data_IF_413769100005
#
_entry.id   IF_413769100005
#
_cell.length_a   1.000
_cell.length_b   1.000
_cell.length_c   1.000
_cell.angle_alpha   90.00
_cell.angle_beta   90.00
_cell.angle_gamma   90.00
#
_symmetry.space_group_name_H-M   'P 1'
#
loop_
_entity.id
_entity.type
_entity.pdbx_description
1 polymer ?
#
# COMPACT_ATOMS: atom_id res chain seq x y z
N UNK A 1 12.26 14.92 -8.40
CA UNK A 1 11.35 14.50 -8.10
C UNK A 1 11.28 12.88 -7.47
N UNK A 2 11.71 12.62 -6.60
CA UNK A 2 11.06 11.10 -6.24
C UNK A 2 9.71 11.08 -6.06
N UNK A 3 8.64 10.47 -6.63
CA UNK A 3 7.32 9.68 -5.69
C UNK A 3 7.33 9.55 -4.43
N UNK A 4 6.59 9.83 -3.43
CA UNK A 4 6.41 8.97 -2.22
C UNK A 4 5.91 7.69 -2.31
N UNK A 5 6.09 6.95 -1.37
CA UNK A 5 5.26 5.78 -1.54
C UNK A 5 5.43 5.82 0.03
N UNK A 6 3.97 5.08 0.38
CA UNK A 6 3.59 4.63 1.99
C UNK A 6 3.54 3.47 1.98
N UNK A 7 3.96 2.65 2.95
CA UNK A 7 3.89 1.08 2.98
C UNK A 7 3.52 0.90 4.19
N UNK A 8 2.86 0.15 4.65
CA UNK A 8 1.65 -0.25 5.22
C UNK A 8 1.59 -1.55 5.90
N UNK A 9 2.55 -2.35 6.75
CA UNK A 9 2.27 -3.61 7.47
C UNK A 9 2.41 -3.65 8.98
N UNK A 10 1.86 -4.84 9.52
CA UNK A 10 2.24 -4.66 10.54
C UNK A 10 3.40 -5.84 11.44
N UNK A 11 4.17 -6.25 9.98
CA UNK A 11 5.20 -6.98 10.48
C UNK A 11 6.48 -6.26 10.17
N UNK A 12 7.63 -6.49 10.81
CA UNK A 12 8.48 -5.14 10.93
C UNK A 12 9.57 -5.78 9.85
N UNK A 13 9.57 -6.95 9.36
CA UNK A 13 10.29 -7.55 8.23
C UNK A 13 10.07 -7.12 6.91
N UNK A 14 8.81 -7.48 6.74
CA UNK A 14 8.37 -6.94 5.56
C UNK A 14 8.07 -5.51 5.44
N UNK A 15 8.26 -4.67 6.16
CA UNK A 15 8.11 -2.93 6.07
C UNK A 15 9.75 -2.84 6.07
N UNK A 16 10.82 -3.45 6.36
CA UNK A 16 12.18 -3.31 6.32
C UNK A 16 12.67 -3.81 4.51
N UNK A 17 12.03 -5.01 4.45
CA UNK A 17 12.24 -5.85 3.17
C UNK A 17 11.97 -4.91 2.16
N UNK A 18 10.64 -3.97 2.07
CA UNK A 18 10.08 -3.16 0.80
C UNK A 18 10.47 -1.87 0.84
N UNK A 19 11.01 -1.17 2.24
CA UNK A 19 11.77 0.13 2.30
C UNK A 19 13.03 -0.23 1.46
N UNK A 20 13.48 -1.20 1.57
CA UNK A 20 14.79 -1.49 0.97
C UNK A 20 14.82 -1.41 -0.67
N UNK A 21 13.60 -2.41 -1.17
CA UNK A 21 13.79 -2.75 -2.64
C UNK A 21 13.01 -0.80 -2.76
N UNK A 22 12.47 -0.43 -2.82
CA UNK A 22 11.52 0.53 -3.26
C UNK A 22 12.01 1.87 -2.80
N UNK A 23 13.43 2.29 -1.87
CA UNK A 23 14.27 2.86 -1.95
C UNK A 23 15.36 2.91 -3.43
N UNK A 24 16.04 1.62 -3.20
CA UNK A 24 16.89 0.72 -4.71
C UNK A 24 16.45 1.48 -5.51
N UNK A 25 14.93 1.30 -6.23
CA UNK A 25 14.41 1.57 -7.38
C UNK A 25 13.74 3.45 -7.20
N UNK A 26 14.24 4.36 -6.20
CA UNK A 26 14.59 5.91 -6.49
C UNK A 26 13.34 6.49 -5.73
N UNK A 27 12.38 5.23 -5.22
CA UNK A 27 11.32 6.21 -4.69
C UNK A 27 11.55 7.04 -2.89
N UNK A 28 10.92 7.68 -2.60
CA UNK A 28 10.98 8.23 -1.26
C UNK A 28 9.70 7.61 -0.63
N UNK A 29 10.31 6.88 0.59
CA UNK A 29 9.45 6.00 1.28
C UNK A 29 9.17 6.27 2.87
N UNK A 30 8.07 6.04 3.29
CA UNK A 30 7.65 6.82 4.55
C UNK A 30 6.52 4.87 4.98
N UNK A 31 6.95 4.67 6.19
CA UNK A 31 6.48 3.35 6.73
C UNK A 31 5.76 3.50 7.12
N UNK A 32 4.35 2.81 8.26
CA UNK A 32 3.22 3.01 8.77
C UNK A 32 3.33 1.21 9.44
N UNK A 33 3.30 0.83 10.82
CA UNK A 33 2.85 -0.21 11.36
C UNK A 33 1.58 -0.70 11.50
N UNK A 34 0.69 -0.08 11.64
CA UNK A 34 -0.98 -0.37 11.28
C UNK A 34 -1.68 0.97 10.64
N UNK A 35 -2.71 0.38 10.93
CA UNK A 35 -3.89 1.30 10.03
C UNK A 35 -4.44 2.91 10.29
N UNK A 36 -4.02 3.16 11.78
CA UNK A 36 -3.86 4.56 12.12
C UNK A 36 -2.74 5.28 11.37
N UNK A 37 -1.98 4.49 11.77
CA UNK A 37 -0.56 4.92 11.05
C UNK A 37 -0.45 5.43 9.61
N UNK A 38 -0.74 4.77 8.91
CA UNK A 38 -0.68 4.16 7.62
C UNK A 38 -2.03 5.81 7.12
N UNK A 39 -3.30 5.55 7.70
CA UNK A 39 -3.85 7.05 7.21
C UNK A 39 -3.37 8.42 7.75
N UNK A 40 -2.55 7.83 8.66
CA UNK A 40 -2.08 9.79 9.16
C UNK A 40 -0.97 10.20 8.19
N UNK A 41 -0.14 8.86 7.88
CA UNK A 41 0.46 8.80 6.75
C UNK A 41 0.49 9.58 5.78
N UNK A 42 -0.73 8.82 4.73
CA UNK A 42 -1.32 9.49 3.64
C UNK A 42 -1.77 10.49 3.58
N UNK A 43 -2.78 11.08 4.92
CA UNK A 43 -2.80 12.44 4.91
C UNK A 43 -1.49 13.33 5.17
N UNK A 44 -0.75 13.26 5.66
CA UNK A 44 0.16 14.11 5.70
C UNK A 44 1.38 14.11 4.76
N UNK A 45 1.56 13.15 3.68
CA UNK A 45 2.16 12.94 2.60
C UNK A 45 1.55 13.08 1.28
N UNK A 46 0.57 12.86 1.18
CA UNK A 46 -0.37 12.65 0.09
C UNK A 46 0.57 11.88 -1.07
N UNK A 47 1.17 10.25 -0.35
CA UNK A 47 1.75 9.72 -2.00
C UNK A 47 0.84 9.38 -2.87
N UNK A 48 2.29 8.98 -3.80
CA UNK A 48 1.59 8.76 -4.95
C UNK A 48 1.26 7.31 -5.57
N UNK A 49 1.87 6.24 -3.91
CA UNK A 49 1.03 4.95 -4.01
C UNK A 49 1.06 4.86 -2.36
N UNK A 50 0.56 3.76 -2.51
CA UNK A 50 0.33 3.31 -0.60
C UNK A 50 0.43 1.58 -1.30
N UNK A 51 1.49 0.93 -0.67
CA UNK A 51 1.65 -0.72 -0.54
C UNK A 51 0.80 -0.93 1.06
N UNK A 52 -0.06 -1.43 0.49
CA UNK A 52 -0.82 -1.73 1.77
C UNK A 52 -1.52 -3.19 2.25
N UNK A 53 -0.89 -3.62 3.12
CA UNK A 53 -1.45 -4.82 3.80
C UNK A 53 -2.74 -5.02 4.36
N UNK A 54 -3.73 -6.11 4.15
CA UNK A 54 -5.27 -6.01 4.46
C UNK A 54 -5.42 -6.01 5.87
N UNK A 55 -4.57 -7.03 6.20
CA UNK A 55 -4.55 -7.72 7.82
C UNK A 55 -3.54 -6.64 8.80
N UNK A 56 -4.09 -5.85 9.30
CA UNK A 56 -3.53 -4.93 10.22
C UNK A 56 -4.01 -4.58 11.68
N UNK A 57 -3.57 -4.26 12.65
CA UNK A 57 -4.33 -3.95 14.01
C UNK A 57 -4.70 -2.48 13.77
N UNK A 58 -5.48 -2.35 14.47
CA UNK A 58 -6.80 -0.67 14.41
C UNK A 58 -7.46 -0.60 12.95
N UNK A 59 -6.76 -0.03 12.23
CA UNK A 59 -7.61 -0.46 10.69
C UNK A 59 -7.11 -1.20 10.00
N UNK A 60 -7.92 -2.15 9.42
CA UNK A 60 -7.05 -2.86 8.70
C UNK A 60 -7.23 -2.75 6.95
N UNK A 61 -6.86 -2.87 6.12
CA UNK A 61 -6.46 -2.40 4.96
C UNK A 61 -8.26 -1.89 4.00
N UNK A 62 -8.71 -2.65 3.80
CA UNK A 62 -9.96 -1.98 3.20
C UNK A 62 -10.39 -0.81 3.87
N UNK A 63 -10.39 -0.44 5.14
CA UNK A 63 -10.83 0.88 5.94
C UNK A 63 -10.14 1.83 6.03
N UNK A 64 -8.54 1.82 5.89
CA UNK A 64 -7.52 2.72 4.95
C UNK A 64 -8.12 3.18 3.55
N UNK A 65 -8.50 2.04 3.00
CA UNK A 65 -8.64 2.16 1.38
C UNK A 65 -10.30 2.77 1.17
N UNK A 66 -10.93 2.75 2.18
CA UNK A 66 -11.87 3.36 1.86
C UNK A 66 -12.03 4.61 2.61
N UNK A 67 -11.39 5.19 3.50
CA UNK A 67 -10.97 6.46 3.74
C UNK A 67 -10.48 7.34 2.98
N UNK A 68 -9.21 6.74 2.17
CA UNK A 68 -8.51 7.55 1.51
C UNK A 68 -9.67 7.95 0.31
N UNK A 69 -10.35 6.92 -0.56
CA UNK A 69 -11.08 7.32 -1.31
C UNK A 69 -12.47 8.03 -1.02
N UNK A 70 -12.69 8.19 -0.01
CA UNK A 70 -13.62 9.10 0.79
C UNK A 70 -13.17 10.92 0.95
N UNK A 71 -11.64 10.71 0.72
CA UNK A 71 -10.98 12.11 0.74
C UNK A 71 -10.50 12.24 -0.41
N UNK A 72 -11.46 13.65 -1.27
CA UNK A 72 -11.61 14.30 -2.63
C UNK A 72 -10.14 14.81 -2.58
N UNK A 73 -9.15 15.18 -1.58
CA UNK A 73 -7.82 15.92 -2.03
C UNK A 73 -6.41 14.06 -1.90
N UNK A 74 -6.95 13.37 -1.86
CA UNK A 74 -6.60 12.14 -2.09
C UNK A 74 -6.60 11.15 -3.44
N UNK A 75 -7.62 12.11 -4.30
CA UNK A 75 -7.82 11.60 -5.62
C UNK A 75 -6.86 10.63 -6.68
N UNK A 76 -5.70 11.68 -6.54
CA UNK A 76 -4.64 11.13 -7.26
C UNK A 76 -3.68 9.47 -6.63
N UNK A 77 -4.20 9.44 -5.78
CA UNK A 77 -3.41 8.36 -4.87
C UNK A 77 -3.84 6.83 -4.89
N UNK A 78 -2.60 6.34 -5.86
CA UNK A 78 -3.31 5.23 -5.76
C UNK A 78 -2.99 3.90 -5.00
N UNK A 79 -3.42 3.20 -4.69
CA UNK A 79 -3.11 1.62 -3.30
C UNK A 79 -3.34 0.54 -4.25
N UNK A 80 -2.35 -0.36 -3.71
CA UNK A 80 -2.12 -1.48 -4.19
C UNK A 80 -1.99 -2.10 -3.08
N UNK A 81 -3.22 -3.36 -2.92
CA UNK A 81 -3.14 -4.06 -1.37
C UNK A 81 -2.29 -5.21 -1.33
N UNK A 82 -1.88 -5.83 -0.25
CA UNK A 82 -1.20 -6.82 -0.21
C UNK A 82 -2.04 -8.09 0.27
N UNK A 83 -2.10 -8.96 0.29
CA UNK A 83 -2.87 -9.99 0.76
C UNK A 83 -2.58 -11.23 0.99
N UNK A 84 -2.85 -11.74 1.92
CA UNK A 84 -2.50 -13.17 1.71
C UNK A 84 -2.89 -14.92 0.92
N UNK A 85 -2.13 -14.85 0.22
CA UNK A 85 -2.69 -15.99 -0.53
C UNK A 85 -3.98 -17.25 -0.12
N UNK A 86 -4.83 -17.21 -0.49
CA UNK A 86 -6.26 -17.86 -0.21
C UNK A 86 -7.12 -16.95 -0.48
N UNK A 87 -7.03 -15.92 -0.12
CA UNK A 87 -8.07 -14.79 0.74
C UNK A 87 -8.85 -13.72 -0.66
N UNK A 88 -9.79 -14.61 -1.47
CA UNK A 88 -10.18 -14.19 -2.64
C UNK A 88 -11.42 -13.45 -2.05
N UNK A 89 -11.64 -13.11 -1.14
CA UNK A 89 -13.12 -12.18 -0.32
C UNK A 89 -12.19 -11.04 0.08
N UNK A 90 -11.51 -10.95 0.23
CA UNK A 90 -10.30 -9.80 0.47
C UNK A 90 -9.93 -8.80 -0.92
N UNK A 91 -9.64 -9.59 -1.82
CA UNK A 91 -9.55 -9.58 -2.99
C UNK A 91 -10.93 -8.73 -3.84
N UNK A 92 -11.62 -9.41 -3.86
CA UNK A 92 -13.19 -8.64 -3.95
C UNK A 92 -13.89 -7.32 -2.71
N UNK A 93 -13.69 -7.36 -1.49
CA UNK A 93 -13.49 -6.47 -0.87
C UNK A 93 -12.84 -4.94 -1.39
N UNK A 94 -11.72 -5.42 -1.07
CA UNK A 94 -10.58 -4.56 -2.22
C UNK A 94 -10.87 -3.73 -3.36
N UNK A 95 -11.11 -4.20 -4.45
CA UNK A 95 -12.12 -3.81 -5.56
C UNK A 95 -13.13 -3.04 -5.28
N UNK A 96 -14.14 -3.42 -4.29
CA UNK A 96 -15.28 -2.86 -3.92
C UNK A 96 -14.66 -1.24 -3.38
N UNK A 97 -14.11 -1.07 -2.40
CA UNK A 97 -13.86 0.32 -1.77
C UNK A 97 -12.59 0.85 -2.94
N UNK A 98 -12.29 0.53 -3.58
CA UNK A 98 -11.84 1.32 -4.86
C UNK A 98 -10.18 1.33 -4.65
N UNK A 99 -9.41 0.13 -4.95
CA UNK A 99 -7.86 -0.86 -4.65
C UNK A 99 -8.07 -0.19 -6.46
N UNK A 100 -6.89 0.13 -6.80
CA UNK A 100 -6.30 0.50 -7.85
C UNK A 100 -5.63 -0.98 -8.38
N UNK A 101 -5.34 -1.86 -7.05
CA UNK A 101 -4.55 -3.13 -7.69
C UNK A 101 -4.41 -4.07 -6.48
N UNK A 102 -4.10 -5.17 -6.90
CA UNK A 102 -3.80 -6.48 -5.95
C UNK A 102 -2.95 -7.39 -5.70
N UNK A 103 -1.73 -7.68 -5.24
CA UNK A 103 -1.00 -8.76 -5.31
C UNK A 103 -1.33 -9.46 -3.89
N UNK A 104 -0.93 -10.80 -4.14
CA UNK A 104 -0.98 -11.84 -3.26
C UNK A 104 0.11 -12.43 -2.70
N UNK A 105 0.77 -12.25 -1.17
CA UNK A 105 1.64 -12.66 -0.91
C UNK A 105 1.47 -14.52 -0.74
N UNK A 106 2.82 -15.11 -0.75
CA UNK A 106 4.26 -14.38 -1.27
C UNK A 106 4.36 -13.77 -2.64
N UNK A 107 4.72 -12.67 -2.80
CA UNK A 107 5.25 -12.59 -4.10
C UNK A 107 6.84 -11.93 -4.20
N UNK A 108 7.03 -12.16 -5.56
CA UNK A 108 8.98 -11.98 -6.07
C UNK A 108 9.14 -10.42 -5.61
N UNK A 109 10.03 -10.09 -5.15
CA UNK A 109 10.75 -8.51 -4.93
C UNK A 109 10.52 -7.91 -6.59
N UNK A 110 10.96 -9.07 -7.54
CA UNK A 110 10.89 -8.21 -9.24
C UNK A 110 9.64 -7.89 -9.37
N UNK A 111 8.85 -9.04 -9.19
CA UNK A 111 7.50 -8.73 -9.57
C UNK A 111 6.68 -7.30 -8.72
N UNK A 112 6.56 -7.44 -7.71
CA UNK A 112 6.35 -5.69 -6.79
C UNK A 112 7.01 -4.81 -7.69
N UNK A 113 8.15 -5.24 -7.93
CA UNK A 113 9.14 -3.66 -8.37
C UNK A 113 8.95 -3.55 -9.95
N UNK A 114 8.12 -4.02 -10.19
CA UNK A 114 7.72 -4.04 -11.84
C UNK A 114 6.13 -3.51 -11.59
N UNK A 115 5.60 -4.38 -10.58
CA UNK A 115 3.99 -3.42 -10.87
C UNK A 115 4.15 -2.28 -10.01
N UNK A 116 4.87 -1.86 -9.09
CA UNK A 116 5.24 -0.17 -8.83
C UNK A 116 5.58 0.66 -9.99
N UNK A 117 6.25 0.01 -10.85
CA UNK A 117 6.66 1.14 -11.93
C UNK A 117 6.01 1.17 -13.00
N UNK A 118 4.72 0.10 -13.06
CA UNK A 118 3.54 0.30 -13.91
C UNK A 118 2.95 1.02 -14.04
N UNK A 119 2.35 1.09 -12.02
CA UNK A 119 1.43 2.04 -11.88
C UNK A 119 1.89 3.60 -11.73
N UNK A 120 3.03 3.84 -11.49
CA UNK A 120 3.42 5.20 -10.98
C UNK A 120 4.00 5.62 -12.94
N UNK A 121 4.18 4.98 -13.98
CA UNK A 121 4.81 5.52 -15.04
C UNK A 121 6.41 5.08 -15.00
#
# INVERSE_FOLDING_TARGET
MSPTIVIADDEPNILISLEFLMKREGYTVVLARDGIEALDAIRLHRPALVLLDVMMPGKNGHEVCQAVRADDTLAGTQILMLTAKGRDTDTAQGLGVGADGYMTKPFSTKDLAARVRAMLG
#
